data_IF_036309626505
#
_entry.id   IF_036309626505
#
_cell.length_a   1.000
_cell.length_b   1.000
_cell.length_c   1.000
_cell.angle_alpha   90.00
_cell.angle_beta   90.00
_cell.angle_gamma   90.00
#
_symmetry.space_group_name_H-M   'P 1'
#
loop_
_entity.id
_entity.type
_entity.pdbx_description
1 polymer ?
#
# COMPACT_ATOMS: atom_id res chain seq x y z
N UNK A 1 -19.01 -14.63 10.09
CA UNK A 1 -17.51 -14.20 10.31
C UNK A 1 -17.56 -12.93 8.83
N UNK A 2 -17.31 -12.42 8.84
CA UNK A 2 -17.08 -10.99 7.63
C UNK A 2 -16.47 -11.50 6.60
N UNK A 3 -16.83 -11.81 5.42
CA UNK A 3 -15.99 -12.54 4.11
C UNK A 3 -15.28 -11.51 3.63
N UNK A 4 -15.43 -10.54 3.40
CA UNK A 4 -14.77 -9.16 3.11
C UNK A 4 -13.42 -8.37 4.75
N UNK A 5 -12.66 -8.61 4.65
CA UNK A 5 -11.83 -7.95 5.60
C UNK A 5 -10.44 -6.96 4.78
N UNK A 6 -10.72 -5.47 5.42
CA UNK A 6 -9.92 -4.51 4.98
C UNK A 6 -8.97 -4.35 6.69
N UNK A 7 -7.71 -4.48 6.60
CA UNK A 7 -6.71 -3.78 7.83
C UNK A 7 -6.19 -2.81 6.92
N UNK A 8 -5.89 -1.57 8.11
CA UNK A 8 -4.59 -0.69 7.94
C UNK A 8 -4.04 -0.10 9.25
N UNK A 9 -2.68 -0.83 9.16
CA UNK A 9 -1.79 -0.24 10.31
C UNK A 9 -0.55 0.52 10.06
N UNK A 10 -0.87 1.56 10.96
CA UNK A 10 0.66 2.34 10.91
C UNK A 10 1.71 2.06 11.91
N UNK A 11 2.61 2.32 11.71
CA UNK A 11 3.67 2.68 12.81
C UNK A 11 4.31 3.47 12.75
N UNK A 12 5.48 3.89 13.53
CA UNK A 12 6.60 5.06 13.74
C UNK A 12 7.49 4.39 14.69
N UNK A 13 8.83 4.27 13.89
CA UNK A 13 10.02 3.58 13.96
C UNK A 13 11.21 5.14 14.41
N UNK A 14 11.87 4.93 15.73
CA UNK A 14 12.24 5.95 16.14
C UNK A 14 13.98 5.47 16.70
N UNK A 15 14.44 6.42 16.48
CA UNK A 15 16.26 5.70 16.66
C UNK A 15 16.26 6.37 18.57
N UNK A 16 16.98 5.44 19.11
CA UNK A 16 17.79 6.00 20.29
C UNK A 16 19.02 5.89 20.05
N UNK A 17 19.40 6.81 21.59
CA UNK A 17 20.91 7.29 21.33
C UNK A 17 21.05 8.50 20.79
N UNK A 18 20.01 9.69 20.35
CA UNK A 18 19.77 10.78 19.95
C UNK A 18 18.87 11.82 21.08
N UNK A 19 19.74 12.70 21.54
CA UNK A 19 18.99 13.50 22.86
C UNK A 19 17.97 14.64 22.40
N UNK A 20 17.71 14.34 21.22
CA UNK A 20 16.23 15.04 20.73
C UNK A 20 14.92 14.28 20.55
N UNK A 21 15.32 12.55 20.80
CA UNK A 21 14.32 11.57 20.87
C UNK A 21 13.08 11.79 21.88
N UNK A 22 14.10 12.38 23.10
CA UNK A 22 13.20 11.98 24.59
C UNK A 22 12.35 13.31 24.00
N UNK A 23 12.11 14.47 23.46
CA UNK A 23 11.69 15.81 23.45
C UNK A 23 11.01 15.45 22.23
N UNK A 24 10.64 14.58 21.40
CA UNK A 24 8.98 14.73 20.80
C UNK A 24 7.86 14.91 21.03
N UNK A 25 7.27 16.31 20.81
CA UNK A 25 6.58 16.51 21.33
C UNK A 25 5.05 15.81 20.94
N UNK A 26 4.06 15.82 22.53
CA UNK A 26 2.77 15.08 22.54
C UNK A 26 2.23 15.90 21.30
N UNK A 27 2.06 16.94 20.71
CA UNK A 27 1.45 17.80 19.63
C UNK A 27 1.66 16.63 18.28
N UNK A 28 2.73 15.98 18.30
CA UNK A 28 2.86 15.06 17.15
C UNK A 28 2.31 13.47 17.99
N UNK A 29 2.70 13.20 18.92
CA UNK A 29 2.22 11.49 19.32
C UNK A 29 1.05 11.39 19.24
N UNK A 30 0.68 12.54 20.08
CA UNK A 30 -0.73 12.11 20.29
C UNK A 30 -1.93 11.74 19.11
N UNK A 31 -1.68 12.75 18.25
CA UNK A 31 -2.71 12.79 16.89
C UNK A 31 -2.12 11.23 16.33
N UNK A 32 -1.32 10.76 16.43
CA UNK A 32 -0.39 9.95 15.34
C UNK A 32 -1.23 8.54 16.01
N UNK A 33 -0.70 8.34 17.32
CA UNK A 33 -1.86 7.49 18.15
C UNK A 33 -3.59 7.61 18.06
N UNK A 34 -4.28 8.78 18.41
CA UNK A 34 -5.37 8.73 18.62
C UNK A 34 -6.07 8.44 16.95
N UNK A 35 -5.37 9.26 15.98
CA UNK A 35 -6.40 9.50 14.66
C UNK A 35 -5.85 8.45 14.14
N UNK A 36 -4.66 8.20 13.62
CA UNK A 36 -3.82 7.06 12.69
C UNK A 36 -3.72 5.79 13.42
N UNK A 37 -3.83 5.74 14.27
CA UNK A 37 -3.53 4.25 15.26
C UNK A 37 -2.62 3.67 15.04
N UNK A 38 -1.36 4.78 15.39
CA UNK A 38 0.00 4.78 15.39
C UNK A 38 0.44 4.03 15.95
N UNK A 39 1.32 2.97 16.16
CA UNK A 39 2.46 2.16 16.67
C UNK A 39 3.60 2.86 16.60
N UNK A 40 3.68 2.83 18.28
CA UNK A 40 5.15 3.99 17.89
C UNK A 40 6.40 3.02 18.61
N UNK A 41 7.38 2.98 18.11
CA UNK A 41 8.24 1.60 18.47
C UNK A 41 9.72 3.04 18.45
N UNK A 42 10.64 2.05 19.66
CA UNK A 42 12.03 2.82 19.46
C UNK A 42 13.14 1.99 19.48
N UNK A 43 13.92 2.14 18.95
CA UNK A 43 15.13 1.57 18.56
C UNK A 43 16.28 1.48 17.82
N UNK A 44 17.56 1.09 18.34
CA UNK A 44 18.64 1.37 17.82
C UNK A 44 19.04 1.33 16.75
N UNK A 45 19.01 2.17 15.53
CA UNK A 45 19.40 2.35 14.37
C UNK A 45 20.86 2.71 13.92
N UNK A 46 21.57 2.42 15.09
CA UNK A 46 22.68 2.97 14.39
C UNK A 46 23.91 1.33 15.00
N UNK A 47 23.44 0.76 16.13
CA UNK A 47 24.35 0.07 16.55
C UNK A 47 23.66 -1.72 16.31
N UNK A 48 22.44 -1.68 15.76
CA UNK A 48 21.14 -2.53 15.57
C UNK A 48 19.81 -2.67 14.69
N UNK A 49 20.88 -1.76 13.72
CA UNK A 49 20.32 -1.98 12.35
C UNK A 49 19.64 -2.90 11.57
N UNK A 50 20.37 -4.39 11.93
CA UNK A 50 19.98 -5.49 11.20
C UNK A 50 18.94 -5.79 11.68
N UNK A 51 18.93 -5.78 12.73
CA UNK A 51 17.99 -6.35 14.03
C UNK A 51 16.28 -5.21 13.50
N UNK A 52 16.74 -4.21 13.19
CA UNK A 52 15.68 -3.07 13.13
C UNK A 52 14.71 -3.52 12.13
N UNK A 53 15.84 -3.67 11.13
CA UNK A 53 15.14 -4.13 9.58
C UNK A 53 14.44 -5.51 9.48
N UNK A 54 14.82 -6.67 10.50
CA UNK A 54 14.24 -7.68 10.67
C UNK A 54 13.10 -7.01 11.55
N UNK A 55 12.69 -6.52 12.50
CA UNK A 55 11.76 -6.23 13.34
C UNK A 55 10.77 -5.08 12.45
N UNK A 56 11.03 -4.54 11.64
CA UNK A 56 10.18 -3.36 10.98
C UNK A 56 9.39 -4.82 9.67
N UNK A 57 10.51 -5.87 8.78
CA UNK A 57 9.87 -6.76 8.07
C UNK A 57 8.68 -7.32 8.63
N UNK A 58 9.28 -7.85 9.92
CA UNK A 58 8.00 -9.12 10.75
C UNK A 58 6.60 -8.19 11.21
N UNK A 59 7.35 -7.02 11.62
CA UNK A 59 5.68 -5.89 11.78
C UNK A 59 4.81 -6.43 10.58
N UNK A 60 5.25 -5.84 9.62
CA UNK A 60 4.57 -5.54 8.16
C UNK A 60 3.93 -6.56 7.78
N UNK A 61 4.36 -7.97 7.95
CA UNK A 61 4.36 -9.32 7.30
C UNK A 61 3.25 -9.62 8.11
N UNK A 62 3.12 -9.21 9.60
CA UNK A 62 2.14 -9.91 10.49
C UNK A 62 0.67 -8.73 10.07
N UNK A 63 0.95 -7.60 9.91
CA UNK A 63 -0.20 -6.74 9.78
C UNK A 63 -0.33 -6.59 8.14
N UNK A 64 -0.15 -7.57 7.21
CA UNK A 64 -0.83 -7.75 5.83
C UNK A 64 -0.96 -8.89 5.29
N UNK A 65 -1.05 -9.94 6.94
CA UNK A 65 -1.32 -11.53 6.94
C UNK A 65 -0.30 -12.04 5.95
N UNK A 66 1.04 -12.13 6.12
CA UNK A 66 2.24 -12.96 5.71
C UNK A 66 2.42 -12.56 3.92
N UNK A 67 1.70 -11.13 3.55
CA UNK A 67 1.50 -11.05 2.25
C UNK A 67 2.80 -10.62 1.82
N UNK A 68 3.31 -9.55 2.60
CA UNK A 68 4.40 -8.76 2.25
C UNK A 68 5.67 -9.03 3.34
N UNK A 69 6.37 -10.38 2.84
CA UNK A 69 7.22 -10.42 3.81
C UNK A 69 8.54 -9.69 4.55
N UNK A 70 8.37 -8.54 3.26
CA UNK A 70 9.94 -7.54 3.92
C UNK A 70 9.68 -6.25 2.71
N UNK A 71 9.45 -5.01 3.30
CA UNK A 71 9.66 -3.98 2.84
C UNK A 71 10.81 -3.20 2.39
N UNK A 72 11.90 -3.72 3.31
CA UNK A 72 13.22 -3.02 3.38
C UNK A 72 14.62 -3.94 3.85
N UNK A 73 15.75 -3.56 3.19
CA UNK A 73 16.78 -5.13 3.01
C UNK A 73 17.74 -4.04 3.89
N UNK A 74 18.17 -3.08 3.89
CA UNK A 74 18.93 -2.03 4.99
C UNK A 74 18.25 -1.04 5.33
N UNK A 75 18.95 -0.30 6.58
CA UNK A 75 19.10 0.53 6.91
C UNK A 75 20.13 1.88 7.42
N UNK A 76 20.40 2.53 7.35
CA UNK A 76 20.92 3.40 7.20
C UNK A 76 20.99 4.18 8.41
N UNK A 77 22.44 4.21 8.53
CA UNK A 77 23.03 4.62 10.73
C UNK A 77 22.48 6.26 10.47
N UNK A 78 22.48 7.14 9.01
CA UNK A 78 21.87 8.22 9.78
C UNK A 78 20.32 8.35 9.56
N UNK A 79 19.41 7.29 9.74
CA UNK A 79 18.25 7.58 9.66
C UNK A 79 17.66 7.77 11.52
N UNK A 80 17.21 8.78 11.27
CA UNK A 80 16.23 9.26 12.57
C UNK A 80 15.05 8.91 13.20
N UNK A 81 14.04 8.38 11.48
CA UNK A 81 12.65 8.29 11.81
C UNK A 81 12.31 7.05 11.01
N UNK A 82 11.68 6.40 10.47
CA UNK A 82 10.66 6.08 9.69
C UNK A 82 9.27 5.80 10.10
N UNK A 83 8.50 6.01 9.37
CA UNK A 83 6.77 6.02 9.51
C UNK A 83 6.32 4.56 8.33
N UNK A 84 5.64 3.72 8.52
CA UNK A 84 5.45 2.85 8.02
C UNK A 84 3.96 2.43 7.93
N UNK A 85 3.25 2.54 6.88
CA UNK A 85 2.00 2.04 6.59
C UNK A 85 1.47 0.71 5.94
N UNK A 86 1.06 0.29 6.03
CA UNK A 86 0.30 -0.98 6.27
C UNK A 86 -1.31 -1.43 5.97
N UNK A 87 -1.24 -1.73 4.36
CA UNK A 87 -2.81 -1.73 4.18
C UNK A 87 -3.26 -3.37 3.77
N UNK A 88 -4.00 -3.99 4.18
CA UNK A 88 -4.05 -5.48 3.75
C UNK A 88 -5.86 -6.19 3.55
N UNK A 89 -6.07 -6.26 1.83
CA UNK A 89 -7.46 -6.42 2.05
C UNK A 89 -7.64 -7.54 1.57
N UNK A 90 -9.00 -8.52 1.81
CA UNK A 90 -9.37 -9.88 1.31
C UNK A 90 -11.02 -10.05 1.03
N UNK A 91 -11.30 -10.16 0.28
CA UNK A 91 -12.42 -10.41 -0.56
C UNK A 91 -12.53 -11.52 -1.29
N UNK A 92 -13.68 -12.03 -0.45
CA UNK A 92 -14.20 -13.50 -1.12
C UNK A 92 -15.15 -12.59 -2.30
N UNK A 93 -15.22 -13.55 -3.29
CA UNK A 93 -16.20 -13.46 -4.48
C UNK A 93 -17.90 -13.99 -3.73
N UNK A 94 -18.46 -13.51 -4.32
CA UNK A 94 -19.95 -13.57 -4.01
C UNK A 94 -20.38 -15.14 -4.63
N UNK A 95 -20.22 -14.84 -5.84
CA UNK A 95 -20.18 -16.08 -6.95
C UNK A 95 -18.38 -16.75 -7.08
N UNK A 96 -18.15 -17.71 -6.43
CA UNK A 96 -16.34 -18.22 -6.55
C UNK A 96 -16.40 -18.84 -7.75
N UNK A 97 -15.44 -18.76 -8.41
CA UNK A 97 -15.05 -19.84 -9.78
C UNK A 97 -14.56 -20.60 -9.29
N UNK A 98 -14.67 -22.14 -10.21
CA UNK A 98 -14.35 -23.50 -9.19
C UNK A 98 -13.17 -24.06 -9.97
N UNK A 99 -12.53 -24.36 -9.27
CA UNK A 99 -11.00 -24.89 -9.71
C UNK A 99 -11.13 -25.82 -10.69
N UNK A 100 -12.17 -26.47 -10.90
CA UNK A 100 -12.12 -27.50 -12.29
C UNK A 100 -12.38 -26.87 -13.36
N UNK A 101 -12.78 -25.83 -13.45
CA UNK A 101 -13.03 -24.73 -14.60
C UNK A 101 -12.07 -23.67 -14.74
N UNK A 102 -10.69 -23.61 -13.83
CA UNK A 102 -9.19 -22.63 -14.42
C UNK A 102 -8.37 -23.73 -15.21
N UNK A 103 -8.39 -23.30 -16.33
CA UNK A 103 -7.12 -24.40 -16.78
C UNK A 103 -6.41 -23.05 -18.50
N UNK A 104 -5.65 -23.70 -18.62
CA UNK A 104 -4.79 -22.79 -20.00
C UNK A 104 -5.62 -22.06 -20.58
N UNK A 105 -5.72 -21.03 -20.81
CA UNK A 105 -6.39 -20.28 -22.27
C UNK A 105 -5.55 -19.15 -22.82
N UNK A 106 -5.81 -18.50 -23.51
CA UNK A 106 -5.31 -17.16 -24.33
C UNK A 106 -5.46 -16.14 -23.55
N UNK A 107 -4.63 -15.49 -23.19
CA UNK A 107 -5.24 -13.90 -23.12
C UNK A 107 -4.45 -12.80 -24.16
N UNK A 108 -5.28 -11.87 -24.56
CA UNK A 108 -4.78 -10.91 -25.47
C UNK A 108 -4.44 -10.24 -24.44
N UNK A 109 -3.43 -9.85 -24.42
CA UNK A 109 -2.86 -8.57 -24.12
C UNK A 109 -2.07 -7.60 -25.07
N UNK A 110 -1.73 -6.59 -24.51
CA UNK A 110 -1.48 -5.40 -25.35
C UNK A 110 0.13 -5.02 -26.60
N UNK A 111 0.60 -6.30 -25.63
CA UNK A 111 1.89 -6.99 -25.68
C UNK A 111 1.77 -7.74 -26.93
N UNK A 112 0.46 -8.29 -26.87
CA UNK A 112 0.49 -9.91 -27.63
C UNK A 112 -0.30 -11.28 -26.66
N UNK A 113 -0.10 -12.51 -27.36
CA UNK A 113 -1.47 -12.86 -26.61
C UNK A 113 -0.17 -14.22 -25.97
N UNK A 114 -0.84 -14.25 -24.80
CA UNK A 114 -0.26 -15.10 -23.32
C UNK A 114 -0.82 -16.25 -23.16
N UNK A 115 -0.57 -17.26 -22.90
CA UNK A 115 -1.00 -18.80 -22.24
C UNK A 115 -0.89 -18.01 -20.47
N UNK A 116 -2.21 -18.25 -20.14
CA UNK A 116 -2.65 -17.78 -19.06
C UNK A 116 -3.70 -19.05 -17.80
N UNK A 117 -3.59 -19.19 -17.05
CA UNK A 117 -4.65 -20.18 -15.87
C UNK A 117 -5.49 -19.12 -16.29
N UNK A 118 -6.80 -19.24 -16.91
CA UNK A 118 -7.69 -18.72 -16.46
C UNK A 118 -9.16 -19.56 -15.97
N UNK A 119 -9.63 -18.51 -15.32
CA UNK A 119 -10.81 -18.84 -14.70
C UNK A 119 -12.00 -18.50 -15.83
N UNK A 120 -12.84 -19.90 -15.65
CA UNK A 120 -14.44 -19.83 -16.18
C UNK A 120 -15.26 -19.41 -15.20
N UNK A 121 -16.60 -18.92 -15.21
CA UNK A 121 -17.68 -19.24 -14.74
C UNK A 121 -18.89 -18.90 -15.76
N UNK A 122 -19.97 -19.74 -15.75
CA UNK A 122 -20.83 -19.62 -16.42
C UNK A 122 -22.55 -19.48 -16.37
N UNK A 123 -23.18 -19.58 -17.29
CA UNK A 123 -24.06 -19.09 -16.84
C UNK A 123 -24.75 -17.88 -16.05
N UNK A 124 -24.27 -17.23 -15.26
CA UNK A 124 -24.55 -16.38 -14.28
C UNK A 124 -24.56 -14.84 -14.56
N UNK A 125 -25.41 -14.23 -13.59
CA UNK A 125 -25.73 -13.14 -13.63
C UNK A 125 -25.36 -11.86 -12.96
N UNK A 126 -24.78 -10.53 -13.86
CA UNK A 126 -23.49 -9.97 -12.80
C UNK A 126 -24.59 -8.83 -13.80
N UNK A 127 -23.81 -7.51 -12.88
CA UNK A 127 -24.13 -6.24 -13.53
C UNK A 127 -22.94 -5.99 -14.71
N UNK A 128 -23.52 -5.40 -15.90
CA UNK A 128 -22.85 -5.24 -16.64
C UNK A 128 -23.18 -3.81 -17.39
N UNK A 129 -21.73 -3.38 -17.99
CA UNK A 129 -22.22 -1.89 -19.21
C UNK A 129 -21.27 -1.96 -19.96
N UNK A 130 -21.86 -1.25 -21.28
CA UNK A 130 -20.96 -1.57 -22.46
C UNK A 130 -20.96 0.20 -23.28
N UNK A 131 -20.30 0.81 -23.17
CA UNK A 131 -20.41 2.01 -24.33
C UNK A 131 -19.56 1.76 -25.20
N UNK A 132 -19.49 0.61 -25.74
CA UNK A 132 -19.07 0.34 -27.19
C UNK A 132 -17.20 0.69 -26.95
N UNK A 133 -16.56 1.31 -26.96
CA UNK A 133 -15.18 1.31 -26.27
C UNK A 133 -15.09 1.01 -25.18
N UNK A 134 -15.70 0.50 -23.76
CA UNK A 134 -15.22 0.05 -22.58
C UNK A 134 -16.51 -0.42 -22.64
N UNK A 135 -16.00 -1.84 -21.84
CA UNK A 135 -16.84 -2.62 -21.30
C UNK A 135 -16.53 -3.07 -19.94
N UNK A 136 -17.55 -3.25 -18.81
CA UNK A 136 -17.58 -3.47 -17.08
C UNK A 136 -18.60 -4.35 -17.10
N UNK A 137 -18.04 -5.28 -15.87
CA UNK A 137 -18.71 -5.76 -15.15
C UNK A 137 -18.69 -5.62 -13.96
N UNK A 138 -19.47 -6.09 -12.91
CA UNK A 138 -19.05 -5.70 -11.47
C UNK A 138 -19.33 -7.67 -10.91
N UNK A 139 -18.22 -7.56 -10.08
CA UNK A 139 -18.28 -8.96 -9.39
C UNK A 139 -17.93 -8.86 -8.25
N UNK A 140 -19.10 -8.81 -7.45
CA UNK A 140 -19.30 -8.50 -5.80
C UNK A 140 -18.22 -9.33 -4.70
N UNK A 141 -17.75 -8.95 -4.01
CA UNK A 141 -17.47 -9.46 -2.98
C UNK A 141 -18.89 -9.91 -1.79
N UNK A 142 -18.24 -11.41 -1.11
CA UNK A 142 -19.21 -11.33 -0.21
C UNK A 142 -19.33 -10.54 1.09
N UNK A 143 -20.52 -10.26 1.65
CA UNK A 143 -20.56 -9.72 2.79
C UNK A 143 -20.67 -7.97 2.55
N UNK A 144 -20.13 -7.72 1.06
CA UNK A 144 -20.34 -6.40 0.59
C UNK A 144 -21.86 -5.39 0.82
N UNK A 145 -22.15 -4.67 1.21
CA UNK A 145 -23.20 -3.75 1.62
C UNK A 145 -24.11 -3.65 0.62
N UNK A 146 -25.60 -3.61 0.46
CA UNK A 146 -26.26 -3.29 -0.42
C UNK A 146 -25.92 -2.38 -0.95
N UNK A 147 -25.99 -1.24 -0.31
CA UNK A 147 -25.74 0.55 -0.56
C UNK A 147 -24.45 0.80 -1.72
N UNK A 148 -23.45 -0.19 -0.72
CA UNK A 148 -22.22 0.10 -1.30
C UNK A 148 -21.82 -1.14 -2.59
N UNK A 149 -22.52 -2.30 -3.24
CA UNK A 149 -22.77 -2.45 -4.50
C UNK A 149 -24.03 -1.66 -5.26
N UNK A 150 -25.22 -1.59 -4.79
CA UNK A 150 -25.59 0.19 -5.75
C UNK A 150 -25.04 0.84 -5.64
N UNK A 151 -24.52 2.10 -4.93
CA UNK A 151 -23.33 2.44 -5.18
C UNK A 151 -22.40 2.82 -6.62
N UNK A 152 -22.00 1.44 -6.77
CA UNK A 152 -20.91 1.11 -7.46
C UNK A 152 -21.76 0.71 -8.89
N UNK A 153 -23.09 -0.02 -9.14
CA UNK A 153 -23.96 -0.63 -10.01
C UNK A 153 -24.25 1.23 -10.41
N UNK A 154 -24.78 2.20 -9.67
CA UNK A 154 -25.06 3.42 -10.39
C UNK A 154 -23.89 4.28 -11.26
N UNK A 155 -23.11 4.08 -10.85
CA UNK A 155 -21.49 4.60 -11.07
C UNK A 155 -21.40 3.96 -12.69
N UNK A 156 -22.05 3.00 -13.17
CA UNK A 156 -22.16 2.18 -14.84
C UNK A 156 -23.48 2.63 -14.89
N UNK A 157 -23.20 4.07 -16.23
CA UNK A 157 -24.38 4.15 -16.94
C UNK A 157 -25.23 3.07 -17.85
N UNK A 158 -26.02 3.06 -17.28
CA UNK A 158 -27.15 2.46 -17.90
C UNK A 158 -26.36 0.87 -17.65
N UNK A 159 -26.24 0.59 -16.27
CA UNK A 159 -25.94 -1.12 -16.35
C UNK A 159 -27.00 -1.87 -16.60
N UNK A 160 -27.08 -3.24 -17.10
CA UNK A 160 -27.70 -4.46 -17.53
C UNK A 160 -27.28 -5.82 -16.15
N UNK A 161 -28.66 -6.23 -16.19
CA UNK A 161 -27.67 -7.61 -15.58
C UNK A 161 -28.36 -8.54 -16.33
N UNK A 162 -27.85 -9.01 -17.57
CA UNK A 162 -27.68 -9.73 -18.45
C UNK A 162 -27.23 -11.55 -17.69
N UNK A 163 -27.56 -12.45 -18.57
CA UNK A 163 -27.23 -13.51 -18.30
C UNK A 163 -26.25 -13.59 -19.21
N UNK A 164 -24.77 -14.07 -18.30
CA UNK A 164 -23.29 -14.14 -19.24
C UNK A 164 -23.05 -15.14 -19.08
N UNK A 165 -23.14 -16.11 -20.61
CA UNK A 165 -22.80 -17.05 -21.12
C UNK A 165 -21.04 -17.81 -20.20
N UNK A 166 -20.73 -16.88 -20.81
CA UNK A 166 -18.99 -17.09 -19.93
C UNK A 166 -18.39 -15.66 -19.43
N UNK A 167 -17.96 -15.84 -18.13
CA UNK A 167 -17.26 -14.64 -17.80
C UNK A 167 -15.71 -15.38 -17.38
N UNK A 168 -14.64 -15.19 -18.17
CA UNK A 168 -13.03 -15.35 -18.65
C UNK A 168 -11.81 -14.47 -17.68
N UNK A 169 -11.70 -14.83 -16.38
CA UNK A 169 -10.55 -13.63 -15.83
C UNK A 169 -9.29 -14.27 -15.84
N UNK A 170 -8.55 -13.52 -16.12
CA UNK A 170 -7.01 -14.40 -15.24
C UNK A 170 -7.01 -14.83 -13.89
N UNK A 171 -6.21 -16.38 -13.60
CA UNK A 171 -5.50 -15.92 -12.12
C UNK A 171 -4.17 -15.53 -12.08
N UNK A 172 -4.19 -14.48 -11.20
CA UNK A 172 -2.64 -14.10 -11.20
C UNK A 172 -2.18 -13.61 -10.03
N UNK A 173 -0.95 -13.14 -9.71
CA UNK A 173 -0.67 -12.55 -8.57
C UNK A 173 0.76 -11.55 -9.33
N UNK A 174 0.20 -10.10 -9.25
CA UNK A 174 1.16 -9.02 -9.30
C UNK A 174 1.74 -8.42 -8.06
N UNK A 175 2.77 -7.86 -8.03
CA UNK A 175 3.50 -7.31 -7.31
C UNK A 175 5.00 -6.29 -7.91
N UNK A 176 4.56 -5.13 -6.81
CA UNK A 176 5.34 -4.20 -7.34
C UNK A 176 5.87 -3.26 -6.23
N UNK A 177 7.08 -2.76 -6.57
CA UNK A 177 8.07 -2.11 -5.70
C UNK A 177 8.26 -0.82 -6.36
N UNK A 178 8.07 0.70 -5.82
CA UNK A 178 8.25 1.81 -5.81
C UNK A 178 9.01 2.36 -5.24
N UNK A 179 10.53 2.22 -5.49
CA UNK A 179 11.29 3.09 -4.98
C UNK A 179 11.87 4.69 -5.39
N UNK A 180 11.67 5.88 -4.28
CA UNK A 180 11.77 6.94 -4.87
C UNK A 180 10.42 7.02 -5.39
N UNK A 181 9.64 7.37 -4.39
CA UNK A 181 8.57 7.90 -4.68
C UNK A 181 8.41 8.94 -4.67
N UNK A 182 9.30 9.53 -3.61
CA UNK A 182 9.52 11.20 -3.49
C UNK A 182 9.84 11.90 -4.96
N UNK A 183 10.39 11.67 -6.19
CA UNK A 183 10.05 12.06 -7.68
C UNK A 183 8.75 12.51 -8.06
N UNK A 184 7.86 11.68 -7.98
CA UNK A 184 6.32 11.43 -7.79
C UNK A 184 5.93 12.37 -7.04
N UNK A 185 6.27 12.28 -5.86
CA UNK A 185 5.50 13.25 -5.00
C UNK A 185 5.96 14.55 -5.23
N UNK A 186 6.76 14.91 -5.29
CA UNK A 186 7.71 15.96 -5.96
C UNK A 186 6.63 17.11 -6.98
N UNK A 187 6.49 16.17 -7.89
CA UNK A 187 5.41 16.26 -9.15
C UNK A 187 4.32 16.63 -8.86
N UNK A 188 3.76 15.77 -7.83
CA UNK A 188 2.26 15.87 -7.35
C UNK A 188 2.13 17.31 -6.40
N UNK A 189 3.04 18.35 -6.18
CA UNK A 189 2.96 19.00 -5.01
C UNK A 189 3.78 19.30 -3.78
N UNK A 190 4.35 17.75 -3.42
CA UNK A 190 4.87 17.64 -2.12
C UNK A 190 5.90 17.91 -2.01
N UNK A 191 6.50 18.84 -1.83
CA UNK A 191 7.98 19.30 -1.84
C UNK A 191 8.80 19.94 -0.74
N UNK A 192 7.77 20.61 0.19
CA UNK A 192 8.52 21.26 1.47
C UNK A 192 9.28 20.11 2.74
N UNK A 193 8.54 18.89 2.62
CA UNK A 193 8.79 17.63 3.30
C UNK A 193 10.61 17.17 3.01
N UNK A 194 11.16 17.42 1.81
CA UNK A 194 12.26 16.85 1.30
C UNK A 194 13.31 18.30 1.77
N UNK A 195 13.10 19.54 1.71
CA UNK A 195 14.22 20.26 1.76
C UNK A 195 14.27 20.86 2.16
N UNK A 196 12.48 21.71 3.00
CA UNK A 196 12.45 23.05 3.51
C UNK A 196 11.14 22.76 4.86
N UNK A 197 11.00 21.17 5.02
CA UNK A 197 9.84 21.29 5.96
C UNK A 197 10.09 21.27 7.51
N UNK A 198 9.11 21.66 8.28
CA UNK A 198 8.12 21.90 9.45
C UNK A 198 8.45 21.02 10.05
N UNK A 199 9.74 20.42 10.57
CA UNK A 199 9.51 18.85 11.53
C UNK A 199 9.77 19.24 13.04
N UNK A 200 9.55 20.81 13.58
CA UNK A 200 9.57 21.18 14.88
C UNK A 200 9.26 20.79 15.82
N UNK A 201 7.80 20.05 15.88
CA UNK A 201 7.42 18.70 16.81
C UNK A 201 7.98 17.86 16.92
N UNK A 202 8.65 17.19 16.07
CA UNK A 202 9.77 15.97 16.16
C UNK A 202 11.29 16.42 16.35
N UNK A 203 11.31 17.13 15.34
CA UNK A 203 13.40 17.46 15.83
C UNK A 203 13.13 19.20 14.97
N UNK A 204 14.68 19.37 15.06
CA UNK A 204 14.73 20.69 13.85
C UNK A 204 16.27 19.58 12.80
N UNK A 205 16.21 20.11 11.96
CA UNK A 205 17.26 19.86 11.20
C UNK A 205 16.72 18.40 10.90
N UNK A 206 15.33 17.55 10.40
CA UNK A 206 15.06 16.69 9.61
C UNK A 206 14.21 16.75 8.90
N UNK A 207 14.50 15.95 7.76
CA UNK A 207 13.66 15.71 6.46
C UNK A 207 13.59 14.67 6.41
N UNK A 208 12.53 14.22 5.57
CA UNK A 208 11.89 13.12 4.68
C UNK A 208 13.09 13.06 3.26
N UNK A 209 13.88 11.29 3.55
CA UNK A 209 15.10 11.26 3.08
C UNK A 209 14.74 10.34 1.80
N UNK A 210 13.86 9.36 2.00
CA UNK A 210 13.13 8.50 0.49
C UNK A 210 11.72 8.08 1.24
N UNK A 211 11.32 7.60 0.11
CA UNK A 211 9.46 7.05 0.12
C UNK A 211 9.71 6.16 -0.64
N UNK A 212 9.54 4.61 -0.29
CA UNK A 212 8.81 3.45 -1.04
C UNK A 212 7.82 2.85 -0.88
N UNK A 213 7.14 2.41 -1.74
CA UNK A 213 5.50 1.66 -2.02
C UNK A 213 5.42 0.53 -2.26
N UNK A 214 5.28 -0.52 -1.30
CA UNK A 214 5.13 -2.06 -2.44
C UNK A 214 3.36 -2.48 -1.90
N UNK A 215 3.16 -2.99 -3.28
CA UNK A 215 1.73 -3.19 -3.41
C UNK A 215 1.81 -5.13 -3.86
N UNK A 216 0.72 -5.82 -3.43
CA UNK A 216 0.78 -7.15 -3.98
C UNK A 216 -0.48 -6.81 -3.88
N UNK A 217 -1.59 -8.14 -5.02
CA UNK A 217 -2.25 -8.46 -5.49
C UNK A 217 -2.46 -10.04 -5.99
N UNK A 218 -3.42 -10.66 -5.29
CA UNK A 218 -3.66 -12.25 -5.83
C UNK A 218 -4.69 -12.45 -6.16
N UNK A 219 -5.47 -12.84 -7.51
CA UNK A 219 -7.04 -12.87 -7.90
C UNK A 219 -6.94 -14.45 -7.93
N UNK A 220 -7.60 -14.91 -7.37
CA UNK A 220 -8.19 -16.46 -7.33
C UNK A 220 -9.56 -16.93 -7.67
N UNK A 221 -9.80 -18.19 -7.83
CA UNK A 221 -11.27 -18.77 -7.61
C UNK A 221 -11.65 -18.62 -6.70
N UNK A 222 -11.10 -17.89 -5.34
CA UNK A 222 -11.97 -17.57 -4.39
C UNK A 222 -12.10 -16.53 -4.02
N UNK A 223 -11.01 -15.04 -4.56
CA UNK A 223 -11.56 -13.72 -4.41
C UNK A 223 -10.17 -13.14 -4.93
N UNK A 224 -10.02 -12.13 -3.70
CA UNK A 224 -8.78 -10.94 -4.59
C UNK A 224 -8.57 -11.14 -3.06
N UNK A 225 -7.18 -11.26 -2.58
CA UNK A 225 -6.38 -10.19 -1.60
C UNK A 225 -5.38 -9.53 -1.78
N UNK A 226 -5.11 -8.56 -1.56
CA UNK A 226 -4.33 -7.24 -1.92
C UNK A 226 -3.55 -7.04 -0.72
N UNK A 227 -2.18 -6.88 -0.31
CA UNK A 227 -1.84 -5.93 0.88
C UNK A 227 -0.83 -4.31 -0.45
N UNK A 228 -0.61 -3.37 0.43
CA UNK A 228 -0.13 -2.46 -0.28
C UNK A 228 0.91 -1.82 1.43
N UNK A 229 2.07 -1.36 0.72
CA UNK A 229 2.92 -0.79 2.12
C UNK A 229 3.77 0.47 1.20
N UNK A 230 3.63 1.42 2.48
CA UNK A 230 4.41 2.43 2.29
C UNK A 230 5.20 2.76 3.44
N UNK A 231 6.57 2.90 3.10
CA UNK A 231 7.71 3.80 4.29
C UNK A 231 7.98 5.40 3.80
N UNK A 232 8.28 5.58 4.77
CA UNK A 232 8.95 7.31 4.59
C UNK A 232 9.91 7.23 5.48
N UNK A 233 10.96 7.49 5.23
CA UNK A 233 12.50 7.52 5.69
C UNK A 233 12.88 8.84 6.04
N UNK A 234 13.22 9.31 7.58
CA UNK A 234 13.23 10.54 7.48
C UNK A 234 15.19 10.40 8.65
N UNK A 235 15.82 11.19 7.60
CA UNK A 235 16.94 11.66 8.09
C UNK A 235 17.82 13.01 8.76
N UNK A 236 18.53 12.72 9.32
CA UNK A 236 19.31 13.89 9.79
C UNK A 236 19.56 14.72 8.39
N UNK A 237 19.45 15.97 8.38
CA UNK A 237 20.14 17.33 6.89
C UNK A 237 21.35 17.53 7.60
N UNK A 238 22.64 17.31 7.12
CA UNK A 238 23.79 18.00 7.17
C UNK A 238 23.63 19.59 7.36
N UNK A 239 23.34 20.15 8.37
CA UNK A 239 23.66 21.49 8.85
C UNK A 239 24.71 21.89 8.11
N UNK A 240 24.70 23.11 6.72
CA UNK A 240 25.04 23.62 6.04
C UNK A 240 26.01 24.76 6.74
N UNK A 241 27.28 25.06 7.33
CA UNK A 241 27.85 25.96 8.13
C UNK A 241 27.29 27.33 7.20
N UNK A 242 26.96 28.48 8.18
CA UNK A 242 26.48 29.77 7.35
C UNK A 242 27.18 29.95 6.11
N UNK A 243 27.58 30.41 5.21
CA UNK A 243 28.02 31.00 4.45
C UNK A 243 28.41 31.87 5.30
N UNK A 244 29.90 32.58 5.22
CA UNK A 244 30.79 33.61 5.87
C UNK A 244 30.73 34.67 4.75
N UNK A 245 29.45 35.65 4.51
CA UNK A 245 29.70 36.83 3.71
C UNK A 245 31.05 37.92 4.09
N UNK A 246 31.86 37.47 3.34
CA UNK A 246 33.17 38.43 3.13
C UNK A 246 32.85 40.00 2.39
N UNK A 247 31.83 40.95 3.06
CA UNK A 247 32.08 41.96 2.82
C UNK A 247 33.81 42.82 2.61
N UNK A 248 33.81 43.45 1.08
CA UNK A 248 35.17 43.74 0.98
C UNK A 248 34.85 45.28 0.52
#
# INVERSE_FOLDING_TARGET
SKQTYVNTANSIWMTTGKDWAANISDDFLLPAKTYYHGEIYEADFTDHADQVVKDVNNWVNEHTNQMIPSIMNELSTNTVMMLINAVYFEGKWQTPFTEGNTYDDTFHGTSGDSTVPMMHLYDERFSYADSGSIKGIVLPYDGASVDEKQALIDSLDNADSPEIETIQLPKFTDEQSINGLDDILNRLGIRSAYASADFSKIADGIAVSSVSHKAKVIVDENGTKAAAETDIIIKETAMMPPEETYNF
#
